data_IF_885809390235
#
_entry.id   IF_885809390235
#
_cell.length_a   1.000
_cell.length_b   1.000
_cell.length_c   1.000
_cell.angle_alpha   90.00
_cell.angle_beta   90.00
_cell.angle_gamma   90.00
#
_symmetry.space_group_name_H-M   'P 1'
#
loop_
_entity.id
_entity.type
_entity.pdbx_description
1 polymer ?
#
# COMPACT_ATOMS: atom_id res chain seq x y z
N UNK A 1 24.79 16.81 -64.83
CA UNK A 1 25.00 15.53 -64.08
C UNK A 1 25.64 14.90 -62.84
N UNK A 2 25.66 15.03 -61.36
CA UNK A 2 24.86 14.16 -61.08
C UNK A 2 25.51 13.38 -60.08
N UNK A 3 25.85 13.98 -59.12
CA UNK A 3 26.70 13.41 -58.19
C UNK A 3 25.81 12.86 -56.95
N UNK A 4 24.60 11.85 -56.57
CA UNK A 4 24.11 11.86 -55.62
C UNK A 4 24.86 11.25 -54.46
N UNK A 5 24.57 11.90 -53.39
CA UNK A 5 24.80 11.94 -52.02
C UNK A 5 24.60 10.53 -51.30
N UNK A 6 25.38 10.12 -50.84
CA UNK A 6 24.48 9.45 -49.62
C UNK A 6 23.27 9.67 -48.99
N UNK A 7 22.27 9.34 -48.37
CA UNK A 7 20.97 9.47 -47.62
C UNK A 7 21.32 9.05 -46.73
N UNK A 8 21.19 10.22 -45.65
CA UNK A 8 21.48 10.30 -44.45
C UNK A 8 20.58 9.51 -43.49
N UNK A 9 20.98 7.79 -43.25
CA UNK A 9 20.78 6.35 -42.25
C UNK A 9 19.36 7.61 -41.55
N UNK A 10 18.32 7.96 -41.47
CA UNK A 10 17.73 7.98 -40.13
C UNK A 10 17.11 6.87 -39.56
N UNK A 11 17.82 6.37 -38.26
CA UNK A 11 17.72 5.93 -36.77
C UNK A 11 16.80 6.42 -36.37
N UNK A 12 15.57 6.69 -36.96
CA UNK A 12 14.69 7.41 -36.18
C UNK A 12 14.40 6.17 -35.00
N UNK A 13 14.55 6.42 -33.91
CA UNK A 13 14.59 6.03 -32.40
C UNK A 13 13.08 6.86 -32.17
N UNK A 14 12.03 6.31 -33.05
CA UNK A 14 10.88 6.62 -32.63
C UNK A 14 10.88 6.43 -30.92
N UNK A 15 10.79 7.48 -30.08
CA UNK A 15 10.75 7.35 -28.61
C UNK A 15 8.60 6.19 -28.59
N UNK A 16 9.32 5.12 -28.18
CA UNK A 16 7.48 4.50 -27.72
C UNK A 16 6.61 5.15 -27.21
N UNK A 17 5.73 6.14 -27.54
CA UNK A 17 4.98 6.93 -26.53
C UNK A 17 3.76 6.23 -26.31
N UNK A 18 4.06 5.20 -26.15
CA UNK A 18 2.35 3.92 -25.81
C UNK A 18 2.65 3.68 -24.01
N UNK A 19 2.06 3.85 -22.84
CA UNK A 19 2.49 3.38 -22.00
C UNK A 19 1.80 1.73 -22.00
N UNK A 20 2.02 0.75 -21.07
CA UNK A 20 1.76 -0.21 -21.22
C UNK A 20 -0.06 -0.75 -20.67
N UNK A 21 -0.50 -1.59 -20.82
CA UNK A 21 -2.11 -1.31 -20.71
C UNK A 21 -1.66 -1.94 -19.14
N UNK A 22 -2.64 -1.25 -18.38
CA UNK A 22 -3.52 -1.58 -16.63
C UNK A 22 -3.85 -2.86 -16.88
N UNK A 23 -3.75 -3.52 -15.86
CA UNK A 23 -4.25 -4.78 -15.46
C UNK A 23 -4.51 -4.78 -13.94
N UNK A 24 -5.69 -5.60 -13.57
CA UNK A 24 -6.25 -5.98 -12.46
C UNK A 24 -5.17 -6.64 -11.65
N UNK A 25 -5.57 -7.64 -10.86
CA UNK A 25 -4.92 -8.21 -9.97
C UNK A 25 -3.74 -9.41 -10.62
N UNK A 26 -2.39 -8.85 -9.74
CA UNK A 26 -1.66 -10.02 -10.16
C UNK A 26 -1.08 -10.89 -8.63
N UNK A 27 -1.27 -12.39 -9.18
CA UNK A 27 -0.58 -13.14 -8.28
C UNK A 27 0.30 -14.23 -7.99
N UNK A 28 0.45 -14.39 -9.47
CA UNK A 28 1.51 -15.10 -10.12
C UNK A 28 1.19 -17.15 -10.14
N UNK A 29 0.39 -17.40 -8.95
CA UNK A 29 0.15 -18.62 -9.36
C UNK A 29 -1.77 -18.68 -8.39
N UNK A 30 -2.60 -19.71 -8.38
CA UNK A 30 -3.96 -20.25 -8.40
C UNK A 30 -3.66 -20.13 -6.99
N UNK A 31 -2.63 -20.97 -6.73
CA UNK A 31 -1.85 -21.58 -4.98
C UNK A 31 -1.93 -20.42 -4.22
N UNK A 32 -1.22 -19.72 -4.63
CA UNK A 32 -1.18 -17.82 -4.11
C UNK A 32 -2.68 -17.22 -4.09
N UNK A 33 -2.61 -17.19 -4.78
CA UNK A 33 -4.12 -16.70 -4.99
C UNK A 33 -4.62 -16.75 -3.77
N UNK A 34 -5.18 -18.03 -3.66
CA UNK A 34 -6.13 -18.61 -2.96
C UNK A 34 -5.63 -18.68 -1.61
N UNK A 35 -4.16 -18.75 -0.88
CA UNK A 35 -3.62 -18.23 0.19
C UNK A 35 -3.73 -16.92 0.17
N UNK A 36 -3.08 -15.80 -0.20
CA UNK A 36 -3.65 -14.56 -0.15
C UNK A 36 -5.01 -14.18 -0.41
N UNK A 37 -5.88 -14.54 -0.86
CA UNK A 37 -7.55 -14.11 -0.74
C UNK A 37 -7.58 -14.48 0.52
N UNK A 38 -7.28 -15.92 1.43
CA UNK A 38 -7.96 -16.56 2.32
C UNK A 38 -7.30 -15.45 4.16
N UNK A 39 -6.41 -15.49 3.32
CA UNK A 39 -5.83 -14.14 4.64
C UNK A 39 -6.37 -12.57 4.59
N UNK A 40 -6.39 -12.29 3.51
CA UNK A 40 -7.21 -11.03 3.73
C UNK A 40 -8.56 -11.47 3.74
N UNK A 41 -9.38 -12.24 3.67
CA UNK A 41 -10.79 -12.02 4.10
C UNK A 41 -10.86 -12.40 5.78
N UNK A 42 -9.60 -13.28 6.43
CA UNK A 42 -9.84 -13.33 7.72
C UNK A 42 -9.29 -11.90 8.15
N UNK A 43 -8.19 -11.46 7.64
CA UNK A 43 -7.83 -10.38 8.27
C UNK A 43 -8.07 -9.43 8.30
N UNK A 44 -9.35 -8.78 7.44
CA UNK A 44 -10.17 -7.57 7.46
C UNK A 44 -11.18 -8.14 8.05
N UNK A 45 -11.62 -9.46 8.06
CA UNK A 45 -13.10 -9.52 9.00
C UNK A 45 -12.51 -9.14 10.60
N UNK A 46 -11.24 -9.33 10.97
CA UNK A 46 -11.37 -8.91 12.18
C UNK A 46 -10.74 -7.79 12.45
N UNK A 47 -10.28 -6.58 11.13
CA UNK A 47 -10.10 -5.76 11.38
C UNK A 47 -10.92 -4.85 11.44
N UNK A 48 -12.66 -5.24 10.74
CA UNK A 48 -13.80 -4.47 10.94
C UNK A 48 -14.80 -5.20 11.82
N UNK A 49 -14.48 -5.80 12.37
CA UNK A 49 -15.11 -6.58 13.61
C UNK A 49 -15.35 -5.18 15.19
N UNK A 50 -14.50 -4.40 14.98
CA UNK A 50 -14.64 -3.31 15.99
C UNK A 50 -13.50 -3.75 17.01
N UNK A 51 -13.68 -4.96 16.90
CA UNK A 51 -12.29 -5.48 18.41
C UNK A 51 -10.79 -5.76 17.23
N UNK A 52 -10.26 -5.05 17.37
CA UNK A 52 -9.01 -5.73 16.43
C UNK A 52 -7.73 -6.69 17.22
N UNK A 53 -8.39 -6.93 18.26
CA UNK A 53 -7.28 -7.78 19.15
C UNK A 53 -6.77 -8.65 19.05
N UNK A 54 -7.64 -9.87 18.09
CA UNK A 54 -7.72 -10.87 17.48
C UNK A 54 -6.61 -10.91 16.01
N UNK A 55 -6.02 -9.67 15.85
CA UNK A 55 -4.96 -9.61 15.15
C UNK A 55 -3.90 -9.61 15.76
N UNK A 56 -3.12 -10.00 16.64
CA UNK A 56 -1.97 -10.16 17.20
C UNK A 56 -1.08 -10.99 17.20
N UNK A 57 -2.11 -12.40 16.78
CA UNK A 57 -2.12 -13.56 16.30
C UNK A 57 -1.34 -13.26 14.92
N UNK A 58 -1.91 -13.03 13.97
CA UNK A 58 -1.27 -12.03 12.57
C UNK A 58 0.38 -11.83 12.45
N UNK A 59 0.59 -10.60 13.41
CA UNK A 59 2.02 -10.56 13.26
C UNK A 59 3.14 -11.15 14.34
N UNK A 60 4.46 -10.80 13.85
CA UNK A 60 5.37 -11.27 14.14
C UNK A 60 5.69 -10.33 15.39
N UNK A 61 6.70 -11.22 16.74
CA UNK A 61 6.57 -10.30 17.61
C UNK A 61 7.41 -8.96 17.39
N UNK A 62 8.20 -8.80 16.29
CA UNK A 62 9.52 -7.83 15.86
C UNK A 62 8.55 -7.31 14.72
N UNK A 63 7.52 -7.40 13.94
CA UNK A 63 6.72 -6.72 13.10
C UNK A 63 6.90 -5.11 13.41
N UNK A 64 6.73 -4.58 11.80
CA UNK A 64 6.85 -3.29 11.61
C UNK A 64 5.95 -2.76 11.21
N UNK A 65 5.43 -1.73 11.87
CA UNK A 65 3.59 -0.76 11.09
C UNK A 65 4.33 1.06 11.18
N UNK A 66 4.03 1.86 10.03
CA UNK A 66 3.80 2.82 9.38
C UNK A 66 2.87 3.15 8.79
N UNK A 67 1.93 4.18 9.34
CA UNK A 67 0.87 4.55 8.02
C UNK A 67 1.69 5.75 7.49
N UNK A 68 0.83 5.95 6.30
CA UNK A 68 1.41 7.48 5.78
C UNK A 68 0.01 8.06 5.03
N UNK A 69 -0.57 9.20 5.48
CA UNK A 69 -1.84 9.55 4.23
C UNK A 69 -1.21 11.06 2.95
N UNK A 70 -1.96 11.46 2.29
CA UNK A 70 -1.56 12.38 0.99
C UNK A 70 -1.51 13.70 2.42
N UNK A 71 -0.84 14.44 1.31
CA UNK A 71 -0.53 15.55 2.03
C UNK A 71 -1.25 16.39 1.18
N UNK A 72 -2.84 16.81 1.18
CA UNK A 72 -3.01 17.48 0.18
C UNK A 72 -3.09 19.43 0.79
N UNK A 73 -2.18 20.05 0.50
CA UNK A 73 -2.41 21.34 0.53
C UNK A 73 -3.25 22.82 0.24
N UNK A 74 -4.08 22.02 -0.71
CA UNK A 74 -5.49 23.05 -1.11
C UNK A 74 -6.73 22.95 -0.21
N UNK A 75 -6.37 22.20 0.76
CA UNK A 75 -7.86 21.89 1.55
C UNK A 75 -7.84 22.59 2.65
N UNK A 76 -8.65 24.07 2.84
CA UNK A 76 -8.74 24.56 3.97
C UNK A 76 -9.93 24.24 5.22
N UNK A 77 -10.36 23.04 4.89
CA UNK A 77 -11.29 22.49 5.91
C UNK A 77 -10.50 21.09 6.96
N UNK A 78 -11.29 21.01 7.86
CA UNK A 78 -10.61 19.67 8.55
C UNK A 78 -10.63 18.77 7.48
N UNK A 79 -9.40 18.39 7.24
CA UNK A 79 -9.20 17.19 6.58
C UNK A 79 -9.85 15.89 7.36
N UNK A 80 -10.81 15.42 6.22
CA UNK A 80 -11.58 13.98 6.65
C UNK A 80 -10.66 13.01 7.37
N UNK A 81 -9.20 13.00 7.15
CA UNK A 81 -7.97 12.27 7.43
C UNK A 81 -7.32 12.97 8.80
N UNK A 82 -8.12 13.92 9.87
CA UNK A 82 -7.27 14.44 10.83
C UNK A 82 -7.06 13.30 11.61
N UNK A 83 -7.99 12.15 11.98
CA UNK A 83 -7.53 11.70 12.99
C UNK A 83 -6.53 10.12 12.90
N UNK A 84 -6.43 10.16 11.53
CA UNK A 84 -4.81 9.55 11.15
C UNK A 84 -3.54 10.25 11.06
N UNK A 85 -3.77 11.77 11.17
CA UNK A 85 -2.53 12.52 11.29
C UNK A 85 -1.50 12.30 12.15
N UNK A 86 -1.81 12.29 13.82
CA UNK A 86 -1.10 12.12 14.53
C UNK A 86 -0.12 10.94 14.53
N UNK A 87 -0.63 9.63 13.33
CA UNK A 87 0.39 8.45 13.00
C UNK A 87 0.80 8.65 11.62
N UNK A 88 0.58 9.68 10.61
CA UNK A 88 1.46 9.65 9.27
C UNK A 88 2.55 9.87 9.38
N UNK A 89 3.22 9.01 8.55
CA UNK A 89 5.03 9.02 8.66
C UNK A 89 5.41 9.42 7.50
N UNK A 90 4.96 10.70 7.06
CA UNK A 90 5.72 11.18 5.74
C UNK A 90 7.17 11.46 5.61
N UNK A 91 7.42 10.68 4.90
CA UNK A 91 9.83 10.78 5.49
C UNK A 91 10.02 12.23 4.68
N UNK A 92 9.54 12.39 3.40
CA UNK A 92 9.36 13.47 2.87
C UNK A 92 9.17 14.57 3.58
N UNK A 93 8.34 14.97 4.17
CA UNK A 93 7.68 16.16 4.54
C UNK A 93 8.37 16.23 6.43
N UNK A 94 8.48 15.46 7.00
CA UNK A 94 8.69 14.83 8.42
C UNK A 94 10.47 15.13 8.38
N UNK A 95 11.19 16.06 9.13
CA UNK A 95 12.58 16.11 8.65
C UNK A 95 13.23 15.71 10.44
N UNK A 96 12.37 15.63 11.34
CA UNK A 96 12.77 15.16 13.09
C UNK A 96 12.97 13.78 13.18
N UNK A 97 14.49 13.39 12.95
CA UNK A 97 14.65 12.29 13.22
C UNK A 97 13.90 11.30 14.32
N UNK A 98 13.53 11.95 15.26
CA UNK A 98 13.02 11.14 16.48
C UNK A 98 11.34 10.85 16.69
N UNK A 99 11.04 12.03 16.00
CA UNK A 99 9.61 11.73 15.51
C UNK A 99 9.35 10.08 14.38
N UNK A 100 10.65 10.54 13.25
CA UNK A 100 10.35 9.31 12.38
C UNK A 100 10.74 8.00 13.01
N UNK A 101 11.55 7.93 14.08
CA UNK A 101 11.57 6.54 15.00
C UNK A 101 10.06 6.53 15.72
N UNK A 102 9.42 7.14 16.24
CA UNK A 102 8.70 7.63 16.88
C UNK A 102 7.51 6.67 16.04
N UNK A 103 7.29 7.36 15.36
CA UNK A 103 5.50 7.34 14.50
C UNK A 103 6.25 5.71 13.46
N UNK A 104 7.32 4.86 13.72
CA UNK A 104 7.66 3.42 13.31
C UNK A 104 7.01 2.69 14.71
N UNK A 105 6.07 2.06 14.26
CA UNK A 105 5.64 0.81 15.65
C UNK A 105 6.85 -0.56 14.87
N UNK A 106 7.09 -1.26 15.92
CA UNK A 106 8.20 -1.86 16.13
C UNK A 106 8.13 -3.40 16.76
N UNK A 107 7.31 -3.79 17.33
CA UNK A 107 6.74 -4.52 17.99
C UNK A 107 5.33 -4.96 17.80
N UNK A 108 4.90 -6.39 17.31
CA UNK A 108 3.50 -6.61 17.65
C UNK A 108 2.70 -5.94 18.45
N UNK A 109 2.67 -5.56 19.90
CA UNK A 109 1.87 -4.53 20.87
C UNK A 109 1.88 -3.70 20.35
N UNK A 110 2.82 -2.62 19.89
CA UNK A 110 2.82 -1.36 19.41
C UNK A 110 2.20 -1.36 18.45
N UNK A 111 2.07 -2.14 17.47
CA UNK A 111 0.59 -2.24 16.09
C UNK A 111 -0.75 -2.62 16.17
N UNK A 112 -0.91 -3.11 17.62
CA UNK A 112 -2.05 -3.56 18.14
C UNK A 112 -2.73 -2.70 18.82
N UNK A 113 -1.72 -1.35 19.95
CA UNK A 113 -2.16 -0.25 20.08
C UNK A 113 -2.47 0.80 19.24
N UNK A 114 -1.43 0.77 18.13
CA UNK A 114 -1.80 1.88 16.88
C UNK A 114 -3.26 1.47 16.27
N UNK A 115 -3.16 0.08 15.87
CA UNK A 115 -4.80 -0.43 15.21
C UNK A 115 -5.59 0.01 16.31
N UNK A 116 -5.93 -0.34 17.26
CA UNK A 116 -7.07 -0.01 18.29
C UNK A 116 -7.14 1.28 18.51
N UNK A 117 -6.52 2.29 18.34
CA UNK A 117 -6.65 3.73 18.25
C UNK A 117 -7.47 4.25 17.14
N UNK A 118 -7.10 3.64 16.19
CA UNK A 118 -7.87 4.05 14.25
C UNK A 118 -9.17 3.87 14.38
N UNK A 119 -9.99 4.67 13.77
CA UNK A 119 -11.29 4.64 13.62
C UNK A 119 -11.63 3.12 12.95
N UNK A 120 -12.98 2.76 13.25
CA UNK A 120 -13.77 1.63 12.92
C UNK A 120 -13.84 1.85 11.29
N UNK A 121 -14.01 0.71 10.84
CA UNK A 121 -13.41 0.71 9.13
C UNK A 121 -14.88 -0.90 8.55
N UNK A 122 -15.13 -0.60 7.69
CA UNK A 122 -15.95 -1.49 6.60
C UNK A 122 -15.15 -1.46 5.43
N UNK A 123 -14.33 -2.63 5.04
CA UNK A 123 -13.81 -2.61 3.51
C UNK A 123 -14.73 -3.52 2.73
N UNK A 124 -14.62 -2.83 1.53
CA UNK A 124 -15.16 -3.98 0.08
C UNK A 124 -14.01 -4.78 0.21
N UNK A 125 -13.88 -6.13 0.37
CA UNK A 125 -13.18 -6.93 -0.10
C UNK A 125 -13.51 -7.14 -1.67
N UNK A 126 -14.50 -6.53 -2.27
CA UNK A 126 -14.87 -7.24 -3.57
C UNK A 126 -13.82 -6.34 -4.70
N UNK A 127 -13.94 -4.86 -3.75
CA UNK A 127 -12.80 -3.71 -4.63
C UNK A 127 -11.47 -4.18 -4.62
N UNK A 128 -10.86 -5.07 -4.42
CA UNK A 128 -9.35 -5.15 -3.79
C UNK A 128 -8.60 -5.54 -5.17
N UNK A 129 -7.52 -4.58 -5.35
CA UNK A 129 -6.83 -5.38 -6.33
C UNK A 129 -5.36 -5.40 -5.71
N UNK A 130 -5.41 -6.73 -5.92
CA UNK A 130 -4.39 -7.66 -5.21
C UNK A 130 -2.57 -7.58 -6.04
N UNK A 131 -1.50 -6.78 -5.91
CA UNK A 131 -0.18 -7.10 -6.73
C UNK A 131 0.66 -8.01 -5.92
N UNK A 132 1.14 -9.14 -6.14
CA UNK A 132 1.89 -9.82 -5.66
C UNK A 132 2.95 -9.45 -6.42
N UNK A 133 4.17 -8.84 -5.56
CA UNK A 133 5.76 -8.48 -6.32
C UNK A 133 6.83 -9.02 -5.87
N UNK A 134 6.89 -9.48 -5.02
CA UNK A 134 8.02 -10.02 -4.06
C UNK A 134 7.87 -11.75 -3.93
N UNK A 135 8.65 -12.45 -3.95
CA UNK A 135 8.49 -13.82 -3.38
C UNK A 135 10.43 -14.67 -3.36
N UNK A 136 10.37 -15.12 -2.23
CA UNK A 136 11.02 -15.88 -2.08
C UNK A 136 10.92 -17.17 -1.09
N UNK A 137 11.74 -18.11 -0.94
CA UNK A 137 11.02 -19.23 0.24
C UNK A 137 11.07 -18.59 1.51
N UNK A 138 11.48 -17.83 1.75
CA UNK A 138 11.30 -17.23 3.32
C UNK A 138 10.33 -15.76 3.63
N UNK A 139 9.88 -15.17 2.22
CA UNK A 139 9.19 -14.19 1.98
C UNK A 139 7.93 -13.60 1.07
N UNK A 140 6.84 -13.38 1.34
CA UNK A 140 6.04 -13.17 0.77
C UNK A 140 5.82 -11.64 0.80
N UNK A 141 5.94 -10.79 -0.51
CA UNK A 141 5.40 -9.68 -0.26
C UNK A 141 4.56 -9.20 -1.37
N UNK A 142 2.74 -8.59 -1.11
CA UNK A 142 2.39 -8.20 -2.23
C UNK A 142 1.58 -6.72 -1.39
N UNK A 143 0.81 -6.02 -2.35
CA UNK A 143 0.22 -4.82 -2.35
C UNK A 143 -1.19 -4.74 -2.45
N UNK A 144 -2.09 -3.87 -1.81
CA UNK A 144 -3.43 -4.48 -1.77
C UNK A 144 -3.76 -2.98 -1.51
N UNK A 145 -4.46 -2.58 -2.99
CA UNK A 145 -5.53 -0.97 -3.36
C UNK A 145 -7.12 -1.57 -3.35
N UNK A 146 -7.78 -0.60 -2.58
CA UNK A 146 -8.89 -1.10 -1.96
C UNK A 146 -9.58 0.23 -1.39
N UNK A 147 -11.14 0.20 -1.15
CA UNK A 147 -11.53 1.23 -0.46
C UNK A 147 -12.25 0.91 1.13
N UNK A 148 -12.50 1.65 2.25
CA UNK A 148 -12.95 1.39 3.63
C UNK A 148 -14.05 2.02 3.13
N UNK A 149 -15.09 2.56 4.14
CA UNK A 149 -15.84 3.36 5.12
C UNK A 149 -15.58 3.56 6.62
N UNK A 150 -15.17 4.36 6.92
CA UNK A 150 -15.54 4.62 8.34
C UNK A 150 -16.96 4.62 8.98
N UNK A 151 -17.10 3.59 9.88
CA UNK A 151 -18.22 3.32 10.78
C UNK A 151 -18.30 4.04 11.75
N UNK A 152 -18.72 4.17 12.30
CA UNK A 152 -19.37 4.95 13.50
C UNK A 152 -19.24 4.45 15.22
#
# INVERSE_FOLDING_TARGET
>A
DSQESPSPTSVGIAAHKRLPTCKGSFFGSDALKSLVLRFLQQYYLIYDSGDRQGLLGAYHNEACFSLTIPFNPGEPAPSSLCEYFKENRNMKKLKDPSLRVQLLKRTKCDIMHSLSVLPKTQHDLSSFVVDKWFQTEKMLCFSVNGVFKEGE
#
